data_IF_101086406613
#
_entry.id   IF_101086406613
#
_cell.length_a   1.000
_cell.length_b   1.000
_cell.length_c   1.000
_cell.angle_alpha   90.00
_cell.angle_beta   90.00
_cell.angle_gamma   90.00
#
_symmetry.space_group_name_H-M   'P 1'
#
loop_
_entity.id
_entity.type
_entity.pdbx_description
1 polymer ?
#
# COMPACT_ATOMS: atom_id res chain seq x y z
N UNK A 1 -15.11 54.33 -20.50
CA UNK A 1 -15.30 52.93 -21.61
C UNK A 1 -15.57 51.61 -20.85
N UNK A 2 -16.37 50.94 -20.63
CA UNK A 2 -16.48 49.53 -20.13
C UNK A 2 -15.91 48.20 -20.55
N UNK A 3 -15.34 47.51 -20.20
CA UNK A 3 -15.45 45.86 -20.65
C UNK A 3 -15.53 45.10 -19.87
N UNK A 4 -16.33 44.43 -19.20
CA UNK A 4 -15.77 43.36 -18.54
C UNK A 4 -15.89 41.86 -19.39
N UNK A 5 -14.75 41.81 -19.43
CA UNK A 5 -14.55 40.17 -19.91
C UNK A 5 -14.02 39.44 -18.65
N UNK A 6 -15.46 38.57 -18.28
CA UNK A 6 -15.38 37.38 -17.20
C UNK A 6 -14.86 36.39 -18.06
N UNK A 7 -13.90 35.37 -17.40
CA UNK A 7 -12.97 34.40 -17.71
C UNK A 7 -13.66 33.93 -16.79
N UNK A 8 -14.08 32.65 -17.10
CA UNK A 8 -14.83 31.46 -16.47
C UNK A 8 -13.42 30.47 -15.85
N UNK A 9 -13.95 29.71 -14.78
CA UNK A 9 -13.23 29.03 -13.63
C UNK A 9 -12.98 27.99 -14.53
N UNK A 10 -11.62 27.51 -14.35
CA UNK A 10 -11.09 26.07 -14.38
C UNK A 10 -10.29 25.89 -13.30
N UNK A 11 -10.65 26.26 -11.97
CA UNK A 11 -9.79 25.52 -11.14
C UNK A 11 -10.07 24.33 -10.61
N UNK A 12 -9.59 23.31 -11.39
CA UNK A 12 -9.67 22.07 -10.89
C UNK A 12 -8.81 22.06 -9.72
N UNK A 13 -9.33 22.56 -8.69
CA UNK A 13 -8.57 22.21 -6.90
C UNK A 13 -9.19 20.92 -6.78
N UNK A 14 -7.92 19.66 -7.50
CA UNK A 14 -7.49 19.00 -6.77
C UNK A 14 -7.05 19.14 -5.00
N UNK A 15 -8.51 19.06 -3.95
CA UNK A 15 -7.85 19.62 -2.79
C UNK A 15 -6.71 18.87 -2.63
N UNK A 16 -5.40 18.95 -2.38
CA UNK A 16 -4.37 17.64 -2.05
C UNK A 16 -5.22 17.17 -0.74
N UNK A 17 -5.76 17.39 0.20
CA UNK A 17 -6.07 16.43 1.32
C UNK A 17 -7.08 15.16 0.77
N UNK A 18 -7.73 15.65 -0.24
CA UNK A 18 -8.71 14.52 -1.43
C UNK A 18 -7.88 13.83 -1.77
N UNK A 19 -6.80 14.28 -2.56
CA UNK A 19 -5.72 13.17 -2.92
C UNK A 19 -5.66 11.92 -2.04
N UNK A 20 -4.92 12.80 -1.03
CA UNK A 20 -4.17 12.27 0.02
C UNK A 20 -5.04 11.39 0.86
N UNK A 21 -6.04 11.43 1.15
CA UNK A 21 -7.22 10.59 1.46
C UNK A 21 -7.25 9.63 0.59
N UNK A 22 -7.93 9.32 -0.72
CA UNK A 22 -7.75 8.75 -1.79
C UNK A 22 -6.94 7.63 -1.92
N UNK A 23 -5.23 8.26 -1.78
CA UNK A 23 -4.35 7.47 -2.61
C UNK A 23 -4.04 6.87 -0.87
N UNK A 24 -4.20 7.40 0.27
CA UNK A 24 -4.28 6.13 1.39
C UNK A 24 -5.48 5.45 1.69
N UNK A 25 -6.54 5.66 1.48
CA UNK A 25 -7.58 4.56 1.22
C UNK A 25 -7.05 3.67 0.14
N UNK A 26 -6.46 3.97 -1.02
CA UNK A 26 -5.78 2.98 -2.11
C UNK A 26 -5.18 2.12 -1.60
N UNK A 27 -3.99 2.23 -0.79
CA UNK A 27 -3.40 1.46 0.16
C UNK A 27 -3.87 0.58 0.93
N UNK A 28 -4.86 1.02 1.91
CA UNK A 28 -5.54 0.57 2.78
C UNK A 28 -6.37 -0.54 2.07
N UNK A 29 -7.35 0.18 1.13
CA UNK A 29 -8.21 -0.88 0.60
C UNK A 29 -7.15 -2.03 -0.33
N UNK A 30 -6.19 -1.82 -0.68
CA UNK A 30 -5.60 -2.97 -1.12
C UNK A 30 -5.04 -4.05 0.03
N UNK A 31 -4.54 -3.56 1.22
CA UNK A 31 -4.50 -4.31 2.56
C UNK A 31 -5.95 -5.22 2.75
N UNK A 32 -6.83 -4.64 2.90
CA UNK A 32 -8.63 -5.14 3.09
C UNK A 32 -8.41 -5.80 1.87
N UNK A 33 -8.11 -6.09 0.11
CA UNK A 33 -8.24 -7.15 -0.26
C UNK A 33 -7.58 -8.07 -0.36
N UNK A 34 -6.34 -8.00 0.51
CA UNK A 34 -5.52 -9.38 0.63
C UNK A 34 -6.15 -10.09 2.28
N UNK A 35 -7.17 -9.86 2.71
CA UNK A 35 -7.82 -10.49 3.62
C UNK A 35 -8.98 -11.40 2.81
N UNK A 36 -9.50 -11.04 1.69
CA UNK A 36 -10.09 -11.94 0.78
C UNK A 36 -9.52 -12.81 -0.01
N UNK A 37 -8.89 -11.89 -0.50
CA UNK A 37 -7.69 -12.76 -1.90
C UNK A 37 -6.65 -13.82 -1.44
N UNK A 38 -5.98 -13.74 -0.24
CA UNK A 38 -5.43 -14.43 0.40
C UNK A 38 -5.55 -14.64 1.87
N UNK A 39 -6.24 -15.72 1.73
CA UNK A 39 -6.83 -16.21 3.17
C UNK A 39 -5.81 -17.08 4.00
N UNK A 40 -5.29 -16.97 4.91
CA UNK A 40 -4.60 -17.55 5.90
C UNK A 40 -3.13 -17.36 5.56
N UNK A 41 -2.66 -15.93 5.10
CA UNK A 41 -1.38 -15.88 4.95
C UNK A 41 -0.65 -15.65 6.14
N UNK A 42 0.44 -16.33 6.01
CA UNK A 42 1.14 -16.66 7.11
C UNK A 42 2.68 -16.85 6.37
N UNK A 43 3.70 -15.65 6.90
CA UNK A 43 5.18 -15.58 6.23
C UNK A 43 6.22 -15.73 7.66
N UNK A 44 6.50 -17.20 7.53
CA UNK A 44 7.26 -17.63 8.87
C UNK A 44 6.43 -18.29 9.71
N UNK A 45 7.03 -17.47 10.82
CA UNK A 45 5.79 -17.20 12.02
C UNK A 45 4.95 -16.47 12.23
N UNK A 46 4.68 -15.68 11.48
CA UNK A 46 4.04 -14.37 11.39
C UNK A 46 2.85 -14.54 10.56
N UNK A 47 1.32 -14.54 11.27
CA UNK A 47 0.26 -14.54 11.30
C UNK A 47 -0.14 -13.35 10.12
N UNK A 48 0.08 -12.74 9.02
CA UNK A 48 -0.06 -11.63 8.52
C UNK A 48 -1.48 -11.56 7.96
N UNK A 49 -2.55 -12.31 7.89
CA UNK A 49 -4.09 -12.30 7.65
C UNK A 49 -4.44 -11.64 9.54
N UNK A 50 -4.11 -12.24 10.53
CA UNK A 50 -4.49 -11.65 11.55
C UNK A 50 -3.94 -9.81 12.06
N UNK A 51 -2.77 -9.51 11.74
CA UNK A 51 -1.99 -8.21 11.25
C UNK A 51 -3.27 -7.49 10.51
N UNK A 52 -3.85 -8.10 9.56
CA UNK A 52 -4.50 -7.06 8.38
C UNK A 52 -5.99 -7.02 8.71
N UNK A 53 -6.77 -7.60 10.20
CA UNK A 53 -7.84 -7.98 10.95
C UNK A 53 -7.65 -6.96 12.15
N UNK A 54 -6.48 -7.05 12.63
CA UNK A 54 -6.55 -5.90 13.99
C UNK A 54 -5.71 -4.71 13.93
N UNK A 55 -5.26 -4.75 12.44
CA UNK A 55 -4.34 -3.30 12.10
C UNK A 55 -3.21 -3.95 13.25
N UNK A 56 -2.55 -5.01 13.26
CA UNK A 56 -1.40 -5.40 14.10
C UNK A 56 -1.05 -4.90 14.92
N UNK A 57 -0.21 -5.43 16.22
CA UNK A 57 0.38 -4.17 16.59
C UNK A 57 1.46 -3.16 16.50
N UNK A 58 1.10 -2.02 16.37
CA UNK A 58 2.15 -0.88 15.54
C UNK A 58 3.82 -1.18 16.66
N UNK A 59 3.83 -1.83 17.42
CA UNK A 59 4.71 -2.00 18.22
C UNK A 59 5.77 -3.22 17.94
N UNK A 60 4.70 -4.61 17.23
CA UNK A 60 5.56 -5.33 16.57
C UNK A 60 6.69 -5.33 15.52
N UNK A 61 7.58 -5.06 15.82
CA UNK A 61 8.89 -5.01 14.60
C UNK A 61 8.57 -5.80 13.13
N UNK A 62 8.15 -6.69 13.43
CA UNK A 62 7.75 -7.68 12.06
C UNK A 62 6.51 -6.97 11.38
N UNK A 63 5.34 -6.68 12.28
CA UNK A 63 4.36 -5.92 11.11
C UNK A 63 4.95 -4.67 10.61
N UNK A 64 5.77 -3.81 11.20
CA UNK A 64 6.32 -2.84 10.99
C UNK A 64 7.27 -2.87 9.27
N UNK A 65 7.74 -3.79 9.36
CA UNK A 65 8.78 -4.21 8.54
C UNK A 65 7.60 -4.62 7.20
N UNK A 66 6.99 -5.59 7.77
CA UNK A 66 6.20 -5.94 6.54
C UNK A 66 5.08 -5.31 5.65
N UNK A 67 4.53 -3.88 6.66
CA UNK A 67 4.04 -3.20 6.22
C UNK A 67 4.80 -1.95 5.36
N UNK A 68 5.77 -1.85 5.82
CA UNK A 68 6.74 -0.70 5.03
C UNK A 68 7.27 -1.39 3.93
N UNK A 69 7.50 -2.76 3.66
CA UNK A 69 7.97 -3.74 2.38
C UNK A 69 6.93 -3.88 1.07
N UNK A 70 5.63 -3.76 2.12
CA UNK A 70 4.13 -3.93 1.52
C UNK A 70 3.31 -2.61 0.95
N UNK A 71 4.02 -1.48 0.98
CA UNK A 71 3.78 -0.09 0.99
C UNK A 71 5.08 0.28 -0.36
N UNK A 72 6.09 -0.35 -0.09
CA UNK A 72 7.04 0.32 -0.83
C UNK A 72 6.44 -0.61 -2.44
N UNK A 73 6.19 -1.91 -2.30
CA UNK A 73 5.88 -3.08 -3.51
C UNK A 73 4.48 -1.93 -3.90
N UNK A 74 3.68 -1.63 -3.00
CA UNK A 74 2.14 -0.91 -3.39
C UNK A 74 2.57 0.29 -4.56
N UNK A 75 3.59 1.13 -3.89
CA UNK A 75 3.74 2.68 -4.54
C UNK A 75 5.01 2.49 -5.58
N UNK A 76 5.31 1.23 -6.28
CA UNK A 76 6.15 0.89 -7.14
C UNK A 76 8.04 1.10 -6.80
N UNK A 77 8.09 1.18 -5.39
CA UNK A 77 9.31 1.93 -5.16
C UNK A 77 10.33 0.40 -5.00
N UNK A 78 9.78 -0.47 -4.94
CA UNK A 78 10.46 -1.87 -5.15
C UNK A 78 9.66 -2.62 -6.10
N UNK A 79 10.62 -3.85 -6.73
CA UNK A 79 9.65 -4.69 -7.82
C UNK A 79 9.13 -5.62 -7.16
N UNK A 80 8.40 -6.81 -7.72
CA UNK A 80 8.03 -7.84 -7.13
C UNK A 80 8.91 -8.86 -6.44
N UNK A 81 9.92 -8.78 -7.39
CA UNK A 81 11.42 -10.06 -7.36
C UNK A 81 11.73 -9.24 -5.60
N UNK A 82 11.94 -7.75 -5.83
CA UNK A 82 12.78 -7.49 -4.68
C UNK A 82 11.84 -7.22 -3.42
N UNK A 83 10.99 -7.00 -3.67
CA UNK A 83 9.68 -7.63 -1.98
C UNK A 83 9.65 -8.95 -1.56
N UNK A 84 9.66 -10.02 -2.89
CA UNK A 84 10.05 -11.29 -2.23
C UNK A 84 11.16 -11.68 -1.49
N UNK A 85 12.40 -11.42 -2.07
CA UNK A 85 13.69 -11.30 -1.83
C UNK A 85 13.56 -10.62 -0.13
N UNK A 86 12.94 -9.72 -0.05
CA UNK A 86 12.98 -8.55 0.99
C UNK A 86 12.30 -9.34 2.64
N UNK A 87 10.94 -9.61 2.04
CA UNK A 87 10.03 -10.61 2.76
C UNK A 87 9.91 -11.94 3.06
N UNK A 88 10.98 -12.90 2.15
CA UNK A 88 11.56 -13.76 2.55
C UNK A 88 12.62 -13.58 3.50
N UNK A 89 13.30 -12.59 3.58
CA UNK A 89 14.71 -13.18 4.14
C UNK A 89 14.59 -12.32 5.39
N UNK A 90 13.50 -11.43 5.39
CA UNK A 90 13.27 -10.67 6.89
C UNK A 90 12.72 -11.32 7.78
N UNK A 91 11.79 -12.20 6.83
CA UNK A 91 10.74 -12.77 7.95
C UNK A 91 10.26 -14.16 7.57
N UNK A 92 10.81 -14.90 6.20
CA UNK A 92 10.32 -16.15 6.19
C UNK A 92 11.25 -17.41 6.45
N UNK A 93 10.56 -18.18 6.60
CA UNK A 93 11.24 -19.48 6.95
C UNK A 93 10.81 -21.12 5.80
N UNK A 94 10.61 -21.32 4.82
CA UNK A 94 10.62 -21.84 4.41
C UNK A 94 9.26 -21.70 2.61
N UNK A 95 8.95 -22.76 1.79
CA UNK A 95 8.75 -22.79 0.93
C UNK A 95 6.70 -22.07 1.17
N UNK A 96 6.29 -22.18 2.16
CA UNK A 96 4.96 -21.58 2.53
C UNK A 96 4.86 -19.74 2.04
N UNK A 97 5.80 -19.58 2.54
CA UNK A 97 6.27 -17.80 2.60
C UNK A 97 6.14 -17.69 1.13
N UNK A 98 6.96 -18.02 0.33
CA UNK A 98 6.79 -18.21 -1.49
C UNK A 98 5.64 -18.27 -2.14
N UNK A 99 4.49 -19.49 -1.62
CA UNK A 99 2.92 -19.01 -2.01
C UNK A 99 2.45 -17.85 -1.37
N UNK A 100 2.38 -17.46 0.12
CA UNK A 100 2.13 -16.07 0.50
C UNK A 100 2.55 -15.32 0.52
N UNK A 101 3.50 -14.70 -0.62
CA UNK A 101 4.05 -13.39 -0.89
C UNK A 101 3.82 -13.62 -2.50
N UNK A 102 3.39 -14.42 -3.30
CA UNK A 102 3.09 -15.07 -4.72
C UNK A 102 1.63 -14.48 -4.41
N UNK A 103 0.70 -14.61 -3.24
CA UNK A 103 -1.06 -14.16 -3.23
C UNK A 103 -0.67 -12.42 -2.75
N UNK A 104 0.25 -11.84 -2.12
CA UNK A 104 0.65 -10.59 -2.21
C UNK A 104 0.57 -10.07 -3.84
N UNK A 105 1.45 -10.18 -4.05
CA UNK A 105 1.99 -9.70 -5.90
C UNK A 105 1.07 -9.99 -6.46
N UNK A 106 0.41 -10.90 -6.54
CA UNK A 106 -0.87 -11.47 -7.81
C UNK A 106 -1.96 -10.40 -7.23
N UNK A 107 -2.18 -9.73 -6.36
CA UNK A 107 -3.46 -9.08 -5.59
C UNK A 107 -3.12 -7.87 -6.03
N UNK A 108 -1.93 -7.35 -6.74
CA UNK A 108 -1.81 -5.87 -6.82
C UNK A 108 -3.15 -5.14 -7.71
N UNK A 109 -3.09 -4.22 -7.29
CA UNK A 109 -4.16 -3.30 -8.63
C UNK A 109 -3.48 -2.95 -10.15
N UNK A 110 -3.82 -2.88 -10.87
CA UNK A 110 -3.62 -2.65 -12.25
C UNK A 110 -2.80 -1.32 -12.03
N UNK A 111 -3.73 -0.64 -11.93
CA UNK A 111 -3.80 0.83 -11.92
C UNK A 111 -3.08 1.64 -10.01
N UNK A 112 -1.55 1.49 -9.84
CA UNK A 112 -1.11 2.06 -8.48
C UNK A 112 -0.39 3.00 -8.92
N UNK A 113 -0.66 4.15 -7.68
CA UNK A 113 0.12 5.34 -7.93
C UNK A 113 1.50 5.10 -7.24
N UNK A 114 2.98 5.74 -7.65
CA UNK A 114 4.28 6.07 -7.27
C UNK A 114 4.88 6.51 -6.30
N UNK A 115 3.66 7.16 -5.52
CA UNK A 115 4.12 7.81 -4.24
C UNK A 115 2.89 7.85 -3.44
N UNK A 116 2.80 7.74 -1.85
CA UNK A 116 1.70 8.25 -0.93
C UNK A 116 1.57 9.46 -0.92
N UNK A 117 0.27 10.37 -1.25
CA UNK A 117 0.33 11.76 -1.00
C UNK A 117 1.89 12.20 -0.51
N UNK A 118 2.15 12.98 -1.18
CA UNK A 118 3.53 13.81 -0.57
C UNK A 118 2.89 15.11 0.76
N UNK A 119 3.08 15.05 1.64
CA UNK A 119 2.67 15.51 3.12
C UNK A 119 3.98 17.24 2.37
N UNK A 120 3.32 18.30 1.44
CA UNK A 120 4.65 19.47 1.66
C UNK A 120 4.03 19.97 2.65
N UNK A 121 4.53 19.63 3.44
CA UNK A 121 4.35 20.95 4.74
C UNK A 121 4.98 22.22 4.07
N UNK A 122 4.42 23.83 4.55
CA UNK A 122 5.17 24.78 4.39
C UNK A 122 5.79 24.77 5.20
#
# INVERSE_FOLDING_TARGET
MASCAAALALIAGCAPDSVRNIEAQGFDAYLDSLNRSCPNLMIGNNNVSEWLRTDGSQGDSDYVYWLDQTSRLYYHRITPAQYRDSVIGGLGQGKSDTRAVDCIIGSLPAQRPTSPASDKRP
#
